data_IF_144574682062
#
_entry.id   IF_144574682062
#
_cell.length_a   1.000
_cell.length_b   1.000
_cell.length_c   1.000
_cell.angle_alpha   90.00
_cell.angle_beta   90.00
_cell.angle_gamma   90.00
#
_symmetry.space_group_name_H-M   'P 1'
#
loop_
_entity.id
_entity.type
_entity.pdbx_description
1 polymer ?
#
# COMPACT_ATOMS: atom_id res chain seq x y z
N UNK A 1 -1.97 -11.22 -13.34
CA UNK A 1 -1.83 -9.97 -13.34
C UNK A 1 -2.66 -9.30 -12.37
N UNK A 2 -2.54 -9.12 -11.65
CA UNK A 2 -3.67 -8.15 -10.71
C UNK A 2 -3.22 -6.28 -10.40
N UNK A 3 -4.42 -5.85 -10.76
CA UNK A 3 -4.50 -4.01 -10.64
C UNK A 3 -5.22 -3.78 -9.68
N UNK A 4 -5.07 -2.21 -8.46
CA UNK A 4 -5.43 -2.29 -7.78
C UNK A 4 -5.48 -0.57 -8.08
N UNK A 5 -6.72 0.20 -7.22
CA UNK A 5 -6.52 1.29 -7.28
C UNK A 5 -5.75 1.84 -5.82
N UNK A 6 -4.97 2.42 -5.99
CA UNK A 6 -4.22 3.50 -4.94
C UNK A 6 -5.20 4.50 -4.52
N UNK A 7 -5.63 4.84 -3.51
CA UNK A 7 -5.81 6.18 -3.11
C UNK A 7 -5.32 6.55 -2.01
N UNK A 8 -4.47 7.71 -2.28
CA UNK A 8 -3.29 8.64 -0.87
C UNK A 8 -4.91 9.56 -0.54
N UNK A 9 -4.24 9.41 0.88
CA UNK A 9 -5.19 10.52 1.42
C UNK A 9 -4.68 11.18 2.62
N UNK A 10 -4.77 12.50 2.77
CA UNK A 10 -3.91 13.10 3.56
C UNK A 10 -4.46 13.04 4.84
N UNK A 11 -4.09 13.91 6.22
CA UNK A 11 -4.46 13.95 7.22
C UNK A 11 -6.08 14.34 7.46
N UNK A 12 -7.38 14.72 6.64
CA UNK A 12 -8.06 14.62 7.16
C UNK A 12 -8.87 14.30 6.24
N UNK A 13 -8.14 12.88 5.78
CA UNK A 13 -9.08 11.61 4.92
C UNK A 13 -9.66 11.97 3.90
N UNK A 14 -9.11 13.17 3.03
CA UNK A 14 -9.25 13.63 1.71
C UNK A 14 -8.08 13.03 0.72
N UNK A 15 -8.72 12.31 -0.67
CA UNK A 15 -8.06 11.79 -1.35
C UNK A 15 -7.43 13.12 -2.19
N UNK A 16 -6.22 12.88 -2.12
CA UNK A 16 -4.84 13.74 -2.78
C UNK A 16 -4.05 13.37 -4.02
N UNK A 17 -4.34 11.83 -3.61
CA UNK A 17 -3.64 10.97 -5.34
C UNK A 17 -4.70 9.69 -5.73
N UNK A 18 -5.02 9.31 -6.91
CA UNK A 18 -4.99 8.63 -7.02
C UNK A 18 -4.03 7.65 -8.23
N UNK A 19 -4.20 6.14 -8.21
CA UNK A 19 -2.89 5.30 -8.94
C UNK A 19 -3.03 4.02 -9.20
N UNK A 20 -2.47 3.37 -10.38
CA UNK A 20 -3.11 2.29 -10.35
C UNK A 20 -1.42 1.52 -9.33
N UNK A 21 -1.60 0.17 -8.61
CA UNK A 21 -0.69 -0.60 -8.59
C UNK A 21 -1.08 -1.59 -9.56
N UNK A 22 -0.07 -2.39 -10.38
CA UNK A 22 0.05 -3.57 -10.87
C UNK A 22 1.14 -4.72 -10.27
N UNK A 23 0.35 -5.62 -10.08
CA UNK A 23 1.60 -6.86 -9.09
C UNK A 23 1.36 -7.56 -10.59
N UNK A 24 2.41 -8.34 -10.91
CA UNK A 24 2.72 -9.24 -11.34
C UNK A 24 2.80 -10.82 -10.14
N UNK A 25 2.57 -12.25 -11.00
CA UNK A 25 2.77 -13.30 -9.88
C UNK A 25 4.40 -13.43 -9.40
N UNK A 26 4.90 -13.39 -8.42
CA UNK A 26 6.12 -13.36 -7.80
C UNK A 26 6.85 -11.92 -7.56
N UNK A 27 6.29 -10.47 -8.04
CA UNK A 27 6.41 -9.73 -7.84
C UNK A 27 6.62 -8.77 -6.26
N UNK A 28 7.52 -8.33 -5.79
CA UNK A 28 7.57 -8.18 -4.12
C UNK A 28 7.12 -6.84 -3.88
N UNK A 29 6.06 -6.57 -3.25
CA UNK A 29 5.81 -5.37 -2.95
C UNK A 29 6.63 -4.83 -1.46
N UNK A 30 6.76 -3.78 -1.43
CA UNK A 30 7.80 -2.97 -0.13
C UNK A 30 6.54 -1.87 0.04
N UNK A 31 6.17 -2.06 1.33
CA UNK A 31 5.62 -1.11 2.22
C UNK A 31 6.80 -0.17 3.25
N UNK A 32 7.10 0.58 2.79
CA UNK A 32 7.94 1.61 3.39
C UNK A 32 7.18 2.71 4.53
N UNK A 33 6.95 2.20 5.75
CA UNK A 33 6.47 3.44 6.62
C UNK A 33 7.54 4.18 7.23
N UNK A 34 7.49 5.31 7.87
CA UNK A 34 8.01 6.35 8.20
C UNK A 34 8.89 5.48 9.74
N UNK A 35 10.16 6.49 9.73
CA UNK A 35 11.35 5.56 10.92
C UNK A 35 10.60 5.77 12.35
N UNK A 36 9.65 7.46 12.39
CA UNK A 36 8.89 7.95 13.72
C UNK A 36 7.87 7.37 14.05
N UNK A 37 7.37 6.07 13.41
CA UNK A 37 6.24 5.01 13.74
C UNK A 37 6.67 4.11 14.61
N UNK A 38 6.08 3.64 15.55
CA UNK A 38 6.43 2.29 16.32
C UNK A 38 6.07 0.97 16.06
N UNK A 39 6.65 0.47 16.13
CA UNK A 39 6.80 -0.97 15.88
C UNK A 39 5.51 -1.59 15.53
N UNK A 40 4.62 -0.99 16.30
CA UNK A 40 2.85 -1.66 16.38
C UNK A 40 2.38 -1.35 15.45
N UNK A 41 2.52 0.16 15.29
CA UNK A 41 2.02 1.30 14.06
C UNK A 41 2.17 0.07 12.77
N UNK A 42 3.82 0.20 12.58
CA UNK A 42 4.64 -0.19 11.27
C UNK A 42 3.50 -1.54 11.01
N UNK A 43 3.47 -2.72 12.06
CA UNK A 43 2.87 -3.76 11.64
C UNK A 43 1.73 -3.77 11.01
N UNK A 44 0.93 -3.07 11.67
CA UNK A 44 -0.96 -2.80 11.61
C UNK A 44 -0.99 -2.58 10.20
N UNK A 45 -0.09 -0.99 9.56
CA UNK A 45 0.09 -0.88 8.27
C UNK A 45 0.46 -2.06 7.08
N UNK A 46 1.34 -2.89 7.19
CA UNK A 46 1.78 -3.76 7.09
C UNK A 46 0.72 -5.35 7.00
N UNK A 47 -0.25 -5.65 7.97
CA UNK A 47 -1.39 -6.49 8.38
C UNK A 47 -2.03 -5.75 7.33
N UNK A 48 -2.69 -4.61 7.40
CA UNK A 48 -3.60 -4.06 6.40
C UNK A 48 -3.45 -4.38 4.89
N UNK A 49 -2.28 -3.67 4.57
CA UNK A 49 -1.82 -3.53 3.27
C UNK A 49 -1.76 -5.49 3.25
N UNK A 50 -1.38 -6.27 3.36
CA UNK A 50 -0.98 -7.51 2.98
C UNK A 50 -3.04 -7.98 2.62
N UNK A 51 -3.80 -7.80 4.11
CA UNK A 51 -5.04 -8.23 4.04
C UNK A 51 -5.67 -7.42 2.79
N UNK A 52 -5.83 -6.51 2.45
CA UNK A 52 -6.76 -5.82 1.07
C UNK A 52 -6.01 -6.27 0.13
N UNK A 53 -4.41 -6.72 -0.48
CA UNK A 53 -4.36 -6.97 -1.56
C UNK A 53 -4.56 -8.72 -2.06
N UNK A 54 -4.76 -9.65 -0.19
CA UNK A 54 -5.52 -11.03 -0.30
C UNK A 54 -6.57 -10.95 -0.63
N UNK A 55 -7.51 -10.32 0.40
CA UNK A 55 -8.98 -9.87 0.13
C UNK A 55 -9.63 -9.91 -1.24
N UNK A 56 -9.22 -9.19 -2.41
CA UNK A 56 -9.63 -9.18 -3.53
C UNK A 56 -9.92 -7.65 -3.70
N UNK A 57 -9.55 -6.77 -2.75
CA UNK A 57 -9.89 -5.51 -2.23
C UNK A 57 -9.72 -4.91 -3.97
N UNK A 58 -10.56 -4.42 -4.42
CA UNK A 58 -10.35 -3.50 -5.68
C UNK A 58 -9.30 -2.16 -5.39
N UNK A 59 -9.66 -2.01 -4.31
CA UNK A 59 -9.19 -0.44 -3.68
C UNK A 59 -8.31 -0.33 -2.16
N UNK A 60 -7.49 0.30 -2.31
CA UNK A 60 -6.18 0.02 -1.28
C UNK A 60 -6.58 1.29 -0.90
N UNK A 61 -6.36 2.16 0.46
CA UNK A 61 -6.42 3.13 0.63
C UNK A 61 -4.87 3.53 1.55
N UNK A 62 -4.32 4.28 1.00
CA UNK A 62 -3.07 4.89 2.28
C UNK A 62 -3.19 5.98 3.05
N UNK A 63 -2.15 6.28 4.17
CA UNK A 63 -2.06 7.42 4.15
C UNK A 63 -0.56 8.37 3.23
N UNK A 64 -0.88 9.75 3.25
CA UNK A 64 0.49 10.40 2.53
C UNK A 64 1.69 9.74 2.53
N UNK A 65 1.78 9.61 4.07
CA UNK A 65 3.42 9.13 4.43
C UNK A 65 3.70 7.89 4.31
N UNK A 66 2.98 6.85 3.73
CA UNK A 66 3.34 5.48 3.21
C UNK A 66 3.86 5.54 2.04
N UNK A 67 4.73 4.65 1.88
CA UNK A 67 5.39 4.53 0.18
C UNK A 67 5.41 3.05 -0.26
N UNK A 68 5.05 3.04 -1.25
CA UNK A 68 4.56 1.30 -1.93
C UNK A 68 5.84 1.31 -2.97
N UNK A 69 6.81 0.45 -3.53
CA UNK A 69 7.73 0.12 -4.07
C UNK A 69 7.10 -1.24 -4.83
N UNK A 70 7.21 -1.73 -6.18
CA UNK A 70 7.25 -2.85 -6.61
C UNK A 70 8.49 -3.44 -6.79
N UNK A 71 8.61 -4.60 -6.13
CA UNK A 71 10.34 -5.05 -6.94
C UNK A 71 9.64 -6.31 -7.98
N UNK A 72 10.04 -6.11 -9.17
CA UNK A 72 10.25 -7.27 -10.40
C UNK A 72 11.25 -8.21 -10.20
N UNK A 73 11.06 -9.41 -10.10
CA UNK A 73 11.87 -10.35 -10.39
C UNK A 73 11.71 -10.65 -12.10
N UNK A 74 12.79 -10.21 -12.83
CA UNK A 74 12.80 -10.84 -14.10
C UNK A 74 12.92 -12.31 -14.38
#
# INVERSE_FOLDING_TARGET
MKQYVLKTVNQNDDVIAESTLSLNEGSILIVKVPDDYTYEQAKNIHEFVGAALEGESKVVIIKESINLQVLEIQ
#
